data_IF_238965239715
#
_entry.id   IF_238965239715
#
_cell.length_a   1.000
_cell.length_b   1.000
_cell.length_c   1.000
_cell.angle_alpha   90.00
_cell.angle_beta   90.00
_cell.angle_gamma   90.00
#
_symmetry.space_group_name_H-M   'P 1'
#
loop_
_entity.id
_entity.type
_entity.pdbx_description
1 polymer ?
#
# COMPACT_ATOMS: atom_id res chain seq x y z
N UNK A 1 7.32 -16.29 -14.78
CA UNK A 1 6.80 -15.26 -16.15
C UNK A 1 7.30 -13.80 -15.89
N UNK A 2 8.70 -13.42 -16.81
CA UNK A 2 8.84 -11.87 -16.55
C UNK A 2 7.60 -11.33 -16.89
N UNK A 3 6.72 -11.57 -18.30
CA UNK A 3 5.36 -11.02 -18.08
C UNK A 3 4.35 -10.36 -16.75
N UNK A 4 4.63 -11.60 -16.11
CA UNK A 4 3.55 -11.23 -14.71
C UNK A 4 4.26 -10.79 -13.64
N UNK A 5 5.48 -10.35 -13.64
CA UNK A 5 5.93 -9.63 -12.61
C UNK A 5 6.10 -8.30 -13.05
N UNK A 6 6.39 -8.17 -14.15
CA UNK A 6 6.48 -6.53 -14.87
C UNK A 6 4.52 -6.05 -15.08
N UNK A 7 3.27 -6.89 -14.85
CA UNK A 7 2.39 -6.14 -14.65
C UNK A 7 1.93 -6.03 -13.29
N UNK A 8 2.96 -6.69 -11.77
CA UNK A 8 2.47 -6.86 -11.21
C UNK A 8 3.48 -5.38 -10.25
N UNK A 9 4.74 -5.77 -10.87
CA UNK A 9 5.54 -4.07 -10.51
C UNK A 9 4.56 -2.64 -11.00
N UNK A 10 3.58 -3.07 -12.35
CA UNK A 10 3.40 -1.32 -12.82
C UNK A 10 2.07 -1.54 -11.69
N UNK A 11 1.55 -2.50 -11.48
CA UNK A 11 0.30 -2.67 -10.33
C UNK A 11 0.58 -1.79 -8.70
N UNK A 12 1.49 -1.98 -8.89
CA UNK A 12 2.15 -1.71 -7.34
C UNK A 12 2.32 0.10 -7.41
N UNK A 13 3.35 0.12 -8.75
CA UNK A 13 3.82 1.39 -8.66
C UNK A 13 2.46 2.80 -8.70
N UNK A 14 1.66 2.07 -9.26
CA UNK A 14 0.05 2.85 -9.47
C UNK A 14 -0.39 3.05 -8.44
N UNK A 15 -0.84 1.59 -7.42
CA UNK A 15 -0.98 2.09 -6.41
C UNK A 15 0.06 2.27 -5.42
N UNK A 16 1.00 2.60 -5.24
CA UNK A 16 1.98 3.59 -4.31
C UNK A 16 1.70 5.11 -4.74
N UNK A 17 1.15 5.73 -6.34
CA UNK A 17 1.39 7.04 -6.50
C UNK A 17 -0.47 7.02 -6.02
N UNK A 18 -1.11 6.60 -5.78
CA UNK A 18 -2.09 6.62 -5.37
C UNK A 18 -2.52 6.79 -3.97
N UNK A 19 -1.66 6.09 -3.06
CA UNK A 19 -1.21 6.29 -1.40
C UNK A 19 -0.43 7.54 -1.31
N UNK A 20 0.25 8.40 -2.48
CA UNK A 20 0.96 9.33 -2.50
C UNK A 20 -0.23 10.27 -2.16
N UNK A 21 -0.92 10.27 -3.11
CA UNK A 21 -2.11 11.54 -3.03
C UNK A 21 -2.85 11.33 -1.96
N UNK A 22 -3.30 10.04 -1.61
CA UNK A 22 -3.92 9.82 -0.36
C UNK A 22 -3.87 10.54 1.01
N UNK A 23 -1.86 10.27 0.93
CA UNK A 23 -1.33 11.09 2.20
C UNK A 23 -1.23 12.61 2.29
N UNK A 24 -1.29 13.06 0.72
CA UNK A 24 -1.22 14.61 0.54
C UNK A 24 -2.68 15.01 1.28
N UNK A 25 -3.68 13.89 0.75
CA UNK A 25 -5.15 14.71 1.28
C UNK A 25 -5.19 14.39 2.94
N UNK A 26 -4.33 13.84 3.74
CA UNK A 26 -4.17 13.57 5.07
C UNK A 26 -3.57 14.93 5.68
N UNK A 27 -2.17 15.21 4.97
CA UNK A 27 -2.17 16.91 5.20
C UNK A 27 -3.06 17.51 5.30
N UNK A 28 -2.92 18.09 4.39
CA UNK A 28 -4.41 19.38 4.02
C UNK A 28 -5.26 18.99 5.51
N UNK A 29 -5.88 17.52 5.39
CA UNK A 29 -6.92 17.58 6.43
C UNK A 29 -6.36 17.67 7.85
N UNK A 30 -5.42 17.43 8.10
CA UNK A 30 -4.37 18.00 8.99
C UNK A 30 -4.64 19.59 9.97
N UNK A 31 -4.29 20.48 8.17
CA UNK A 31 -3.63 21.36 8.16
C UNK A 31 -5.50 22.75 8.95
N UNK A 32 -6.28 21.72 7.77
CA UNK A 32 -7.98 22.00 8.39
C UNK A 32 -8.20 21.83 9.92
N UNK A 33 -7.90 20.88 10.51
CA UNK A 33 -7.85 20.47 11.54
C UNK A 33 -7.57 21.60 12.87
N UNK A 34 -6.29 22.21 12.09
CA UNK A 34 -5.51 23.20 13.09
C UNK A 34 -6.39 24.51 12.90
N UNK A 35 -7.50 24.48 11.65
CA UNK A 35 -8.22 25.64 11.80
C UNK A 35 -9.58 26.09 12.15
N UNK A 36 -10.01 24.92 12.60
CA UNK A 36 -11.25 24.60 12.52
C UNK A 36 -11.02 24.49 14.41
N UNK A 37 -10.06 24.04 14.78
CA UNK A 37 -9.96 24.18 16.46
C UNK A 37 -9.72 25.72 16.93
N UNK A 38 -9.03 27.03 15.61
CA UNK A 38 -9.12 28.01 16.25
C UNK A 38 -10.61 28.56 15.76
N UNK A 39 -11.53 28.15 14.93
CA UNK A 39 -12.99 28.93 13.91
C UNK A 39 -13.47 28.48 15.42
N UNK A 40 -13.45 27.36 16.09
CA UNK A 40 -13.76 26.97 17.67
C UNK A 40 -13.88 28.01 18.19
N UNK A 41 -13.08 28.01 18.68
CA UNK A 41 -12.43 29.35 19.81
C UNK A 41 -12.81 31.01 19.34
N UNK A 42 -12.81 31.06 18.29
CA UNK A 42 -13.72 32.47 17.52
C UNK A 42 -15.18 32.35 17.44
N UNK A 43 -15.40 31.55 17.79
CA UNK A 43 -16.86 31.44 17.31
C UNK A 43 -17.50 32.22 18.19
N UNK A 44 -18.73 33.07 17.89
CA UNK A 44 -18.89 33.66 19.52
C UNK A 44 -21.01 34.25 19.18
N UNK A 45 -21.48 33.99 18.18
CA UNK A 45 -23.08 33.62 17.50
C UNK A 45 -23.12 32.59 17.28
N UNK A 46 -24.43 31.82 17.40
CA UNK A 46 -25.00 31.02 17.23
C UNK A 46 -24.80 30.64 15.27
N UNK A 47 -25.07 31.49 14.64
CA UNK A 47 -24.82 31.36 13.68
C UNK A 47 -23.56 30.61 13.08
N UNK A 48 -22.64 31.49 14.15
CA UNK A 48 -20.99 31.21 13.50
C UNK A 48 -21.00 29.69 14.54
N UNK A 49 -21.49 29.66 15.51
CA UNK A 49 -21.55 27.91 15.79
C UNK A 49 -21.73 26.63 14.77
N UNK A 50 -23.32 27.42 14.71
CA UNK A 50 -23.89 26.21 13.43
C UNK A 50 -22.47 25.98 12.19
N UNK A 51 -22.19 26.89 11.61
CA UNK A 51 -21.41 26.98 10.74
C UNK A 51 -20.19 26.04 11.22
N UNK A 52 -19.26 26.24 12.43
CA UNK A 52 -18.64 25.52 12.64
C UNK A 52 -18.92 23.87 12.87
N UNK A 53 -20.12 23.63 13.23
CA UNK A 53 -20.54 22.56 13.84
C UNK A 53 -20.47 21.59 12.22
N UNK A 54 -20.97 22.41 11.16
CA UNK A 54 -21.66 21.91 9.94
C UNK A 54 -19.89 21.60 9.57
N UNK A 55 -18.85 22.36 9.10
CA UNK A 55 -17.41 22.33 9.12
C UNK A 55 -17.13 21.27 9.68
N UNK A 56 -17.01 20.37 10.60
CA UNK A 56 -17.01 19.59 11.62
C UNK A 56 -17.45 18.46 11.20
N UNK A 57 -18.48 18.17 10.84
CA UNK A 57 -19.23 17.27 10.42
C UNK A 57 -18.43 16.91 9.01
N UNK A 58 -18.57 17.72 8.04
CA UNK A 58 -17.87 17.77 6.53
C UNK A 58 -16.45 17.66 7.05
N UNK A 59 -15.70 17.56 7.89
CA UNK A 59 -14.07 17.52 8.28
C UNK A 59 -14.14 16.34 8.50
N UNK A 60 -15.16 15.38 9.47
CA UNK A 60 -15.05 13.63 9.75
C UNK A 60 -15.40 12.93 9.10
N UNK A 61 -16.10 13.54 8.04
CA UNK A 61 -16.83 12.49 7.02
C UNK A 61 -15.51 12.33 6.46
N UNK A 62 -14.68 13.18 6.03
CA UNK A 62 -14.03 13.29 4.65
C UNK A 62 -12.35 12.75 5.28
N UNK A 63 -12.57 13.12 6.59
CA UNK A 63 -11.24 12.44 7.55
C UNK A 63 -11.58 10.86 7.28
N UNK A 64 -12.58 10.31 7.47
CA UNK A 64 -12.67 9.04 8.01
C UNK A 64 -12.52 8.27 6.40
N UNK A 65 -13.21 9.02 5.58
CA UNK A 65 -13.45 8.34 3.88
C UNK A 65 -11.71 8.73 3.99
N UNK A 66 -10.93 9.58 4.27
CA UNK A 66 -9.62 9.48 3.97
C UNK A 66 -9.11 8.12 4.44
N UNK A 67 -8.95 7.99 5.70
CA UNK A 67 -8.81 7.13 6.33
C UNK A 67 -8.72 5.25 5.87
N UNK A 68 -10.28 4.83 5.10
CA UNK A 68 -10.58 3.67 5.20
C UNK A 68 -9.45 4.15 3.12
N UNK A 69 -9.19 4.99 2.94
CA UNK A 69 -9.34 4.66 1.24
C UNK A 69 -7.77 3.88 1.59
N UNK A 70 -7.06 4.95 2.57
CA UNK A 70 -5.66 4.71 2.83
C UNK A 70 -5.49 3.01 3.52
N UNK A 71 -6.25 2.53 4.35
CA UNK A 71 -6.51 1.33 4.63
C UNK A 71 -6.81 0.65 3.70
N UNK A 72 -7.34 0.82 2.73
CA UNK A 72 -7.73 -0.05 1.30
C UNK A 72 -6.85 0.14 0.36
N UNK A 73 -5.86 0.81 0.28
CA UNK A 73 -4.29 1.27 -1.02
C UNK A 73 -3.46 -0.08 0.02
N UNK A 74 -3.49 0.73 0.86
CA UNK A 74 -2.36 -0.32 1.63
C UNK A 74 -2.68 -1.99 1.52
N UNK A 75 -3.67 -2.13 2.02
CA UNK A 75 -4.33 -3.50 1.57
C UNK A 75 -3.59 -4.34 0.73
N UNK A 76 -4.19 -3.26 -0.79
CA UNK A 76 -4.18 -3.83 -1.99
C UNK A 76 -2.23 -3.92 -2.45
N UNK A 77 -1.51 -2.66 -2.30
CA UNK A 77 -0.54 -3.25 -2.32
C UNK A 77 0.40 -4.32 -1.72
N UNK A 78 -0.30 -4.70 -0.31
CA UNK A 78 0.24 -5.92 0.43
C UNK A 78 0.10 -6.73 -0.10
N UNK A 79 -1.40 -6.88 -0.84
CA UNK A 79 -1.13 -8.04 -1.46
C UNK A 79 -0.48 -8.52 -2.59
N UNK A 80 -0.80 -7.31 -3.41
CA UNK A 80 0.23 -7.14 -5.09
C UNK A 80 1.71 -7.95 -4.71
N UNK A 81 2.22 -7.23 -3.44
CA UNK A 81 3.81 -7.98 -3.22
C UNK A 81 3.35 -9.38 -2.81
N UNK A 82 3.13 -9.44 -2.06
CA UNK A 82 2.81 -10.60 -1.68
C UNK A 82 2.82 -11.73 -3.23
N UNK A 83 1.60 -11.61 -4.08
CA UNK A 83 1.60 -11.89 -5.68
C UNK A 83 2.98 -11.85 -6.68
N UNK A 84 3.84 -10.54 -6.44
CA UNK A 84 5.05 -10.29 -6.79
C UNK A 84 6.05 -11.44 -6.32
N UNK A 85 6.02 -11.74 -5.33
CA UNK A 85 6.99 -12.40 -4.31
C UNK A 85 6.67 -13.87 -4.91
N UNK A 86 5.55 -14.39 -4.58
CA UNK A 86 5.02 -15.80 -5.50
C UNK A 86 5.73 -16.15 -6.80
N UNK A 87 5.09 -15.05 -7.43
CA UNK A 87 5.73 -15.14 -9.16
C UNK A 87 7.20 -15.02 -9.52
N UNK A 88 7.73 -14.35 -8.29
CA UNK A 88 9.07 -14.41 -8.51
C UNK A 88 10.20 -15.55 -7.87
N UNK A 89 9.31 -16.31 -7.01
CA UNK A 89 10.46 -17.66 -6.43
C UNK A 89 9.71 -18.74 -7.07
N UNK A 90 8.26 -18.76 -7.94
CA UNK A 90 8.01 -19.25 -8.70
C UNK A 90 9.35 -19.79 -10.13
N UNK A 91 9.66 -18.06 -10.51
CA UNK A 91 10.43 -18.32 -11.50
C UNK A 91 12.10 -18.76 -11.22
N UNK A 92 12.72 -18.38 -10.16
CA UNK A 92 13.83 -18.95 -9.48
C UNK A 92 13.95 -20.59 -8.73
N UNK A 93 12.49 -20.77 -8.67
CA UNK A 93 12.47 -22.40 -8.61
C UNK A 93 12.52 -23.08 -9.89
N UNK A 94 12.05 -22.41 -11.29
CA UNK A 94 11.90 -23.03 -12.53
C UNK A 94 13.73 -22.88 -12.86
N UNK A 95 14.05 -22.15 -12.66
CA UNK A 95 15.67 -21.71 -13.00
C UNK A 95 16.42 -22.74 -12.30
N UNK A 96 16.44 -22.99 -11.24
CA UNK A 96 17.10 -24.00 -10.06
C UNK A 96 17.06 -25.28 -10.34
N UNK A 97 15.54 -25.39 -10.94
CA UNK A 97 15.44 -27.13 -11.29
C UNK A 97 16.33 -27.23 -12.79
N UNK A 98 16.50 -26.03 -13.31
CA UNK A 98 16.97 -26.40 -14.42
C UNK A 98 18.52 -26.46 -14.67
N UNK A 99 18.88 -25.86 -13.79
CA UNK A 99 20.09 -26.12 -13.19
C UNK A 99 20.82 -27.38 -12.77
N UNK A 100 20.35 -27.81 -12.42
CA UNK A 100 20.10 -29.13 -11.29
C UNK A 100 20.74 -30.33 -12.37
N UNK A 101 19.45 -30.41 -13.18
CA UNK A 101 19.47 -30.67 -14.46
C UNK A 101 20.62 -31.08 -15.27
N UNK A 102 21.32 -29.82 -15.45
CA UNK A 102 22.40 -29.67 -16.64
C UNK A 102 23.33 -30.01 -15.54
N UNK A 103 23.88 -30.16 -14.35
CA UNK A 103 24.89 -30.26 -13.62
C UNK A 103 24.91 -31.55 -13.14
N UNK A 104 24.17 -32.02 -12.78
CA UNK A 104 24.11 -33.43 -12.64
C UNK A 104 23.85 -34.54 -13.18
N UNK A 105 24.30 -34.65 -12.65
CA UNK A 105 24.68 -34.29 -12.15
C UNK A 105 24.76 -34.78 -10.98
N UNK A 106 25.38 -33.98 -9.97
CA UNK A 106 25.31 -34.32 -8.46
C UNK A 106 24.71 -33.43 -7.86
N UNK A 107 24.72 -33.91 -6.78
CA UNK A 107 24.29 -32.93 -5.97
C UNK A 107 23.83 -32.94 -5.06
N UNK A 108 24.19 -33.45 -5.27
CA UNK A 108 23.14 -33.68 -5.09
C UNK A 108 22.75 -32.90 -4.18
N UNK A 109 22.66 -33.42 -4.01
CA UNK A 109 22.69 -34.09 -3.60
C UNK A 109 22.82 -33.34 -2.40
N UNK A 110 23.71 -33.80 -2.78
CA UNK A 110 23.71 -33.61 -2.25
C UNK A 110 23.17 -33.01 -1.42
N UNK A 111 23.60 -33.85 -1.04
CA UNK A 111 23.84 -34.03 -0.96
C UNK A 111 23.21 -33.69 -0.31
N UNK A 112 23.42 -34.46 -0.39
CA UNK A 112 23.58 -34.47 -0.38
C UNK A 112 23.47 -34.21 0.36
N UNK A 113 24.39 -35.13 -0.08
CA UNK A 113 24.75 -34.80 -0.36
C UNK A 113 24.85 -34.98 0.06
N UNK A 114 24.98 -34.89 0.32
CA UNK A 114 24.76 -35.37 -0.54
C UNK A 114 25.18 -35.25 -0.09
N UNK A 115 25.39 -35.62 0.48
CA UNK A 115 25.43 -36.08 -0.03
C UNK A 115 25.24 -36.19 0.30
N UNK A 116 26.12 -36.66 0.56
CA UNK A 116 25.22 -36.94 0.40
C UNK A 116 25.09 -37.19 0.41
#
# INVERSE_FOLDING_TARGET
>A
MALRTLVLNKRIREKRERLTQLEATREELRSRETQLESDIEAAQTDEERAAVDEAIETFDREQNENNEQISAIEGEIADLERELEQAESSQNRAADQQQEHRENGADHQRRENDMP
#
